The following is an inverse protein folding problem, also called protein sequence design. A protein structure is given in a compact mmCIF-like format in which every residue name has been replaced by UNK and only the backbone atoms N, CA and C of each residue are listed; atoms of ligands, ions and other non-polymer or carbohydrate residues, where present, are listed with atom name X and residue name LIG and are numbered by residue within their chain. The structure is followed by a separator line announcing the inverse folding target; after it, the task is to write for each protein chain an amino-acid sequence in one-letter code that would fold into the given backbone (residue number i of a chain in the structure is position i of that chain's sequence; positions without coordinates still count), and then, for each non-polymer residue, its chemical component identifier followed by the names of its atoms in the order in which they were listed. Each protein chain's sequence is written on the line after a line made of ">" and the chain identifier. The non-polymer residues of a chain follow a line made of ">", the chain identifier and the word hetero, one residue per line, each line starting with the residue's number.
data_IF_878345931414
#
_entry.id   IF_878345931414
#
_cell.length_a   1.000
_cell.length_b   1.000
_cell.length_c   1.000
_cell.angle_alpha   90.00
_cell.angle_beta   90.00
_cell.angle_gamma   90.00
#
_symmetry.space_group_name_H-M   'P 1'
#
loop_
_entity.id
_entity.type
_entity.pdbx_description
1 polymer ?
#
# COMPACT_ATOMS: atom_id res chain seq x y z
N UNK A 1 19.33 -2.52 -17.27
CA UNK A 1 19.87 -1.48 -16.88
C UNK A 1 20.30 -0.63 -17.75
N UNK A 2 19.29 1.19 -17.74
CA UNK A 2 19.70 1.92 -18.55
C UNK A 2 20.81 2.73 -17.99
N UNK A 3 21.76 3.15 -18.14
CA UNK A 3 22.79 3.82 -17.90
C UNK A 3 22.00 5.71 -18.04
N UNK A 4 22.70 6.37 -16.86
CA UNK A 4 21.91 7.60 -16.65
C UNK A 4 23.54 8.45 -16.95
N UNK A 5 24.15 8.61 -18.06
CA UNK A 5 25.09 9.28 -18.54
C UNK A 5 25.26 10.45 -18.87
N UNK A 6 25.28 11.81 -17.81
CA UNK A 6 24.77 12.98 -18.79
C UNK A 6 26.14 13.59 -18.55
N UNK A 7 27.15 13.99 -19.42
CA UNK A 7 28.31 14.86 -19.05
C UNK A 7 27.89 15.75 -18.06
N UNK A 8 29.14 15.92 -17.06
CA UNK A 8 29.17 16.72 -15.71
C UNK A 8 28.88 18.07 -15.96
N UNK A 9 27.87 18.92 -15.61
CA UNK A 9 27.87 20.51 -16.07
C UNK A 9 26.65 21.20 -16.37
N UNK A 10 26.21 20.31 -17.16
CA UNK A 10 24.00 20.71 -17.52
C UNK A 10 23.46 19.84 -17.15
N UNK A 11 22.94 20.92 -15.70
CA UNK A 11 21.34 20.19 -15.41
C UNK A 11 20.98 19.89 -16.65
N UNK A 12 20.03 18.98 -16.45
CA UNK A 12 19.09 19.07 -17.87
C UNK A 12 17.77 19.42 -17.29
N UNK A 13 17.32 20.74 -17.57
CA UNK A 13 16.39 21.44 -17.37
C UNK A 13 14.94 20.69 -17.97
N UNK A 14 15.55 19.66 -18.70
CA UNK A 14 13.91 19.34 -20.06
C UNK A 14 13.64 18.63 -18.17
N UNK A 15 14.29 17.59 -17.56
CA UNK A 15 14.07 16.48 -16.92
C UNK A 15 13.34 17.35 -15.22
N UNK A 16 14.34 18.73 -15.21
CA UNK A 16 13.20 19.54 -13.84
C UNK A 16 11.93 19.72 -14.00
N UNK A 17 11.76 20.33 -15.23
CA UNK A 17 10.64 20.80 -16.20
C UNK A 17 9.60 19.50 -15.87
N UNK A 18 9.93 18.86 -16.18
CA UNK A 18 8.94 17.66 -16.49
C UNK A 18 8.41 17.14 -14.77
N UNK A 19 9.29 17.17 -14.04
CA UNK A 19 9.17 16.64 -12.90
C UNK A 19 8.25 17.95 -12.04
N UNK A 20 8.34 19.53 -12.59
CA UNK A 20 7.79 20.43 -11.82
C UNK A 20 6.75 20.89 -13.12
N UNK A 21 6.10 20.25 -14.09
CA UNK A 21 4.65 20.23 -14.64
C UNK A 21 3.77 19.20 -13.39
N UNK A 22 4.81 17.99 -13.42
CA UNK A 22 3.66 16.87 -12.64
C UNK A 22 3.16 17.13 -11.15
N UNK A 23 4.67 17.89 -10.32
CA UNK A 23 4.15 18.42 -9.50
C UNK A 23 2.82 19.13 -9.28
N UNK A 24 3.37 20.69 -10.20
CA UNK A 24 1.77 20.95 -10.74
C UNK A 24 0.31 20.65 -10.63
N UNK A 25 0.55 19.58 -11.79
CA UNK A 25 -0.68 19.23 -11.78
C UNK A 25 -1.52 18.08 -10.85
N UNK A 26 -0.44 17.73 -9.72
CA UNK A 26 -0.86 17.12 -8.89
C UNK A 26 -1.13 18.60 -7.46
N UNK A 27 -0.46 19.21 -7.29
CA UNK A 27 -0.72 20.35 -6.36
C UNK A 27 -2.11 20.99 -7.00
N UNK A 28 -3.02 20.68 -8.09
CA UNK A 28 -4.09 21.21 -8.54
C UNK A 28 -4.93 19.87 -7.81
N UNK A 29 -4.91 19.09 -7.63
CA UNK A 29 -5.75 18.37 -7.20
C UNK A 29 -6.39 18.21 -5.21
N UNK A 30 -4.72 18.72 -4.83
CA UNK A 30 -4.74 19.10 -3.48
C UNK A 30 -5.40 20.70 -3.02
N UNK A 31 -6.18 21.34 -3.95
CA UNK A 31 -7.10 22.41 -3.86
C UNK A 31 -8.30 21.73 -3.73
N UNK A 32 -8.67 20.59 -4.57
CA UNK A 32 -9.97 20.48 -4.53
C UNK A 32 -10.91 20.28 -3.52
N UNK A 33 -11.74 20.61 -2.94
CA UNK A 33 -12.83 20.39 -1.78
C UNK A 33 -13.37 19.22 -2.16
N UNK A 34 -13.87 18.66 -1.09
CA UNK A 34 -14.57 17.44 -1.23
C UNK A 34 -16.20 17.75 -1.23
N UNK A 35 -17.05 17.71 -2.20
CA UNK A 35 -18.12 17.90 -2.52
C UNK A 35 -19.28 17.72 -1.01
N UNK A 36 -18.53 16.10 -0.36
CA UNK A 36 -19.51 15.51 0.50
C UNK A 36 -19.32 16.20 1.55
N UNK A 37 -20.74 15.61 2.60
CA UNK A 37 -20.51 16.07 4.04
C UNK A 37 -19.46 15.31 4.93
N UNK A 38 -18.67 15.66 5.52
CA UNK A 38 -17.23 14.79 6.19
C UNK A 38 -18.19 14.35 7.74
N UNK A 39 -19.09 13.33 8.13
CA UNK A 39 -19.62 12.55 9.11
C UNK A 39 -18.09 12.27 9.94
N UNK A 40 -18.12 12.84 11.44
CA UNK A 40 -16.63 12.91 12.13
C UNK A 40 -16.68 11.76 12.64
N UNK A 41 -17.78 10.61 12.83
CA UNK A 41 -17.82 8.82 13.44
C UNK A 41 -17.01 8.19 12.13
N UNK A 42 -17.47 8.38 10.99
CA UNK A 42 -17.34 7.59 10.16
C UNK A 42 -15.92 7.78 10.13
N UNK A 43 -15.36 9.23 9.96
CA UNK A 43 -14.00 10.08 9.68
C UNK A 43 -12.99 9.54 10.64
N UNK A 44 -13.31 9.17 12.28
CA UNK A 44 -12.67 8.46 12.96
C UNK A 44 -12.46 7.44 13.04
N UNK A 45 -13.82 6.74 12.66
CA UNK A 45 -13.76 4.92 12.01
C UNK A 45 -12.58 4.42 11.22
N UNK A 46 -12.42 5.18 10.02
CA UNK A 46 -11.36 5.11 9.19
C UNK A 46 -9.99 5.13 9.39
N UNK A 47 -10.24 6.37 10.19
CA UNK A 47 -8.21 6.75 11.07
C UNK A 47 -8.07 5.71 11.64
N UNK A 48 -9.24 5.20 12.57
CA UNK A 48 -8.62 4.43 13.98
C UNK A 48 -8.81 2.70 13.33
N UNK A 49 -9.59 2.61 12.47
CA UNK A 49 -9.80 1.05 12.07
C UNK A 49 -8.28 0.34 12.50
N UNK A 50 -7.83 -0.57 12.96
CA UNK A 50 -7.09 -1.63 12.67
C UNK A 50 -6.65 -2.21 11.27
N UNK A 51 -5.12 -1.93 10.67
CA UNK A 51 -4.47 -2.54 9.64
C UNK A 51 -4.19 -3.60 10.12
N UNK A 52 -4.78 -5.08 9.49
CA UNK A 52 -4.23 -5.84 10.02
C UNK A 52 -2.96 -6.78 8.59
N UNK A 53 -1.84 -7.07 9.18
CA UNK A 53 -0.90 -7.68 8.51
C UNK A 53 -1.53 -9.04 7.57
N UNK A 54 -0.75 -9.16 5.86
CA UNK A 54 -1.57 -10.00 5.01
C UNK A 54 -1.48 -11.69 6.04
N UNK A 55 -0.38 -11.98 6.80
CA UNK A 55 -0.82 -13.06 7.75
C UNK A 55 -1.42 -13.03 8.59
N UNK A 56 -2.09 -12.27 9.29
CA UNK A 56 -3.04 -12.53 10.41
C UNK A 56 -4.59 -12.34 9.21
N UNK A 57 -4.31 -11.40 8.24
CA UNK A 57 -6.07 -11.72 7.55
C UNK A 57 -5.99 -13.31 6.72
N UNK A 58 -4.92 -13.71 6.84
CA UNK A 58 -4.95 -15.75 6.27
C UNK A 58 -5.30 -16.33 7.27
N UNK A 59 -5.14 -15.80 8.23
CA UNK A 59 -4.90 -16.95 9.50
C UNK A 59 -6.71 -16.57 9.88
N UNK A 60 -7.33 -15.60 9.79
CA UNK A 60 -8.82 -15.32 9.89
C UNK A 60 -9.25 -15.94 8.86
N UNK A 61 -9.30 -15.97 7.77
CA UNK A 61 -9.53 -16.77 6.42
C UNK A 61 -9.61 -18.30 7.19
N UNK A 62 -8.68 -18.74 6.92
CA UNK A 62 -8.26 -20.42 7.15
C UNK A 62 -9.02 -20.28 8.70
N UNK A 63 -9.32 -20.03 9.65
CA UNK A 63 -9.91 -20.11 10.80
C UNK A 63 -11.49 -19.98 10.84
N UNK A 64 -11.91 -18.75 9.50
CA UNK A 64 -13.45 -18.98 9.32
C UNK A 64 -14.24 -20.04 8.54
N UNK A 65 -13.32 -20.75 7.46
CA UNK A 65 -14.16 -21.37 6.56
C UNK A 65 -12.92 -22.55 6.33
N UNK A 66 -12.12 -22.86 7.16
CA UNK A 66 -11.10 -24.22 7.13
C UNK A 66 -10.37 -24.07 5.82
N UNK A 67 -9.11 -25.14 5.50
CA UNK A 67 -8.75 -25.29 4.20
C UNK A 67 -9.58 -26.49 3.45
N UNK A 68 -10.21 -26.26 2.09
CA UNK A 68 -10.71 -26.95 1.73
C UNK A 68 -9.58 -28.10 0.55
N UNK A 69 -8.04 -27.57 0.48
CA UNK A 69 -7.56 -28.45 -0.60
C UNK A 69 -6.71 -28.80 -0.28
N UNK A 70 -5.65 -29.68 -0.97
CA UNK A 70 -4.27 -29.95 -0.30
C UNK A 70 -3.71 -29.07 0.44
N UNK A 71 -3.48 -27.98 -1.30
CA UNK A 71 -2.69 -27.16 -1.44
C UNK A 71 -2.93 -25.85 -0.08
N UNK A 72 -3.79 -25.55 0.42
CA UNK A 72 -4.76 -24.86 1.00
C UNK A 72 -3.99 -25.49 2.61
N UNK A 73 -4.22 -26.75 2.97
CA UNK A 73 -3.58 -27.57 4.16
C UNK A 73 -2.03 -27.17 4.16
N UNK A 74 -1.63 -27.02 3.64
CA UNK A 74 0.07 -27.12 3.31
C UNK A 74 0.28 -25.90 3.60
N UNK A 75 -0.44 -24.30 3.17
CA UNK A 75 -0.36 -23.57 3.22
C UNK A 75 -0.20 -23.05 4.35
N UNK A 76 -1.47 -23.50 4.98
CA UNK A 76 -2.11 -23.56 6.87
C UNK A 76 -1.26 -23.96 7.75
N UNK A 77 -0.38 -25.19 7.44
CA UNK A 77 0.58 -25.09 8.22
C UNK A 77 1.96 -24.72 8.17
N UNK A 78 2.35 -24.24 6.91
CA UNK A 78 3.37 -23.14 6.91
C UNK A 78 3.45 -21.90 7.65
N UNK A 79 1.98 -21.23 7.45
CA UNK A 79 1.56 -19.68 8.18
C UNK A 79 1.72 -20.44 9.31
N UNK A 80 1.37 -20.87 10.07
CA UNK A 80 1.29 -21.59 11.63
C UNK A 80 2.76 -21.81 12.26
N UNK A 81 3.50 -22.79 11.48
CA UNK A 81 4.95 -22.48 12.09
C UNK A 81 5.46 -21.55 11.70
N UNK A 82 5.66 -20.25 10.35
CA UNK A 82 5.80 -19.15 10.70
C UNK A 82 5.06 -18.02 11.60
N UNK A 83 4.10 -18.18 12.38
CA UNK A 83 3.76 -17.66 12.95
C UNK A 83 4.24 -18.00 14.47
N UNK A 84 5.15 -19.31 14.74
CA UNK A 84 4.76 -19.91 16.14
C UNK A 84 6.84 -19.71 16.40
N UNK A 85 7.14 -19.47 15.33
CA UNK A 85 8.57 -19.00 15.14
C UNK A 85 8.81 -17.55 15.35
N UNK A 86 8.20 -16.72 15.25
CA UNK A 86 8.08 -15.45 15.16
C UNK A 86 7.49 -15.29 17.04
N UNK A 87 6.78 -15.61 17.38
CA UNK A 87 6.42 -15.33 19.08
C UNK A 87 7.71 -15.97 19.98
#
# INVERSE_FOLDING_TARGET
>A
MVTNEHPVGLLPLQKFWEISRQIHEFMTWTQVECPFEKDKKIQSYLLTAPIYSEEALFIASFESEGPENHMEKDSWKTLRTTLLNRA
#
